data_IF_774357636008
#
_entry.id   IF_774357636008
#
_cell.length_a   1.000
_cell.length_b   1.000
_cell.length_c   1.000
_cell.angle_alpha   90.00
_cell.angle_beta   90.00
_cell.angle_gamma   90.00
#
_symmetry.space_group_name_H-M   'P 1'
#
loop_
_entity.id
_entity.type
_entity.pdbx_description
1 polymer ?
#
# COMPACT_ATOMS: atom_id res chain seq x y z
N UNK A 1 25.44 -17.48 -10.46
CA UNK A 1 24.70 -18.40 -10.32
C UNK A 1 24.06 -18.99 -8.68
N UNK A 2 22.78 -18.57 -9.30
CA UNK A 2 21.62 -18.17 -7.47
C UNK A 2 20.44 -18.83 -7.91
N UNK A 3 20.39 -19.95 -8.33
CA UNK A 3 18.83 -20.40 -9.32
C UNK A 3 18.14 -21.00 -7.83
N UNK A 4 17.59 -20.13 -7.16
CA UNK A 4 16.82 -20.42 -5.69
C UNK A 4 15.35 -19.48 -6.56
N UNK A 5 14.27 -20.06 -6.61
CA UNK A 5 13.55 -19.04 -7.20
C UNK A 5 12.26 -18.90 -5.93
N UNK A 6 13.14 -18.15 -4.87
CA UNK A 6 12.49 -16.77 -3.93
C UNK A 6 12.43 -15.74 -4.16
N UNK A 7 10.83 -15.34 -4.20
CA UNK A 7 10.61 -13.60 -3.81
C UNK A 7 11.00 -12.90 -2.78
N UNK A 8 11.82 -11.93 -3.06
CA UNK A 8 12.72 -11.28 -2.08
C UNK A 8 11.43 -10.50 -1.69
N UNK A 9 11.23 -10.89 -0.05
CA UNK A 9 9.18 -9.96 0.60
C UNK A 9 9.54 -8.48 0.77
N UNK A 10 8.97 -7.51 0.35
CA UNK A 10 9.38 -6.30 0.81
C UNK A 10 8.52 -5.97 2.19
N UNK A 11 9.33 -5.32 3.28
CA UNK A 11 8.98 -4.56 4.33
C UNK A 11 8.49 -2.74 3.99
N UNK A 12 7.41 -2.88 4.08
CA UNK A 12 6.69 -1.61 3.76
C UNK A 12 6.40 -1.16 5.15
N UNK A 13 6.04 0.22 5.16
CA UNK A 13 5.24 1.00 6.60
C UNK A 13 4.44 2.58 5.60
N UNK A 14 3.21 2.17 5.86
CA UNK A 14 2.16 3.22 5.18
C UNK A 14 2.57 4.52 5.86
N UNK A 15 3.19 4.94 6.86
CA UNK A 15 3.61 6.17 6.91
C UNK A 15 5.38 6.24 6.70
N UNK A 16 5.40 7.49 5.92
CA UNK A 16 7.21 7.30 5.41
C UNK A 16 7.84 7.96 6.07
N UNK A 17 9.21 7.27 6.22
CA UNK A 17 9.95 7.76 7.25
C UNK A 17 10.47 8.37 7.57
N UNK A 18 10.62 9.89 6.80
CA UNK A 18 10.14 11.36 7.10
C UNK A 18 9.61 11.61 7.53
N UNK A 19 8.26 11.39 7.87
CA UNK A 19 7.17 11.85 8.83
C UNK A 19 7.53 11.65 10.43
N UNK A 20 8.07 10.12 10.15
CA UNK A 20 8.50 9.71 12.12
C UNK A 20 10.00 10.67 11.85
N UNK A 21 10.43 11.00 11.05
CA UNK A 21 12.21 11.05 11.31
C UNK A 21 11.87 12.71 11.45
N UNK A 22 10.85 13.65 11.08
CA UNK A 22 10.42 14.92 11.94
C UNK A 22 9.92 14.60 13.15
N UNK A 23 9.03 14.15 13.89
CA UNK A 23 8.13 13.62 14.63
C UNK A 23 8.97 13.18 16.25
N UNK A 24 10.43 12.66 15.55
CA UNK A 24 11.76 11.94 16.29
C UNK A 24 11.91 12.66 16.67
N UNK A 25 12.15 14.40 15.93
CA UNK A 25 12.88 15.77 16.24
C UNK A 25 12.08 16.43 16.86
N UNK A 26 10.91 16.77 17.41
CA UNK A 26 10.08 17.52 18.21
C UNK A 26 10.88 17.73 19.62
N UNK A 27 10.18 18.95 20.07
CA UNK A 27 10.93 19.28 21.74
C UNK A 27 9.87 18.64 21.91
N UNK A 28 8.35 18.30 22.10
CA UNK A 28 7.41 17.55 23.13
C UNK A 28 7.64 16.23 23.04
N UNK A 29 7.71 15.71 24.04
CA UNK A 29 8.25 14.17 24.54
C UNK A 29 6.96 13.80 24.26
N UNK A 30 5.55 14.71 24.09
CA UNK A 30 4.46 13.76 23.68
C UNK A 30 4.48 13.32 22.26
N UNK A 31 4.97 14.02 21.22
CA UNK A 31 5.22 14.01 20.04
C UNK A 31 6.49 13.15 19.52
N UNK A 32 7.66 13.29 20.09
CA UNK A 32 8.61 13.01 20.03
C UNK A 32 8.98 11.33 20.68
N UNK A 33 7.98 10.97 21.56
CA UNK A 33 8.29 9.54 22.31
C UNK A 33 7.75 8.53 20.97
N UNK A 34 6.58 8.50 20.74
CA UNK A 34 6.54 7.66 20.07
C UNK A 34 7.04 7.20 18.74
N UNK A 35 7.08 8.46 18.19
CA UNK A 35 7.40 8.55 16.94
C UNK A 35 9.34 8.05 16.80
N UNK A 36 9.66 7.78 17.85
CA UNK A 36 11.10 7.50 18.42
C UNK A 36 11.37 6.06 18.35
N UNK A 37 9.95 5.43 19.11
CA UNK A 37 9.88 4.08 19.33
C UNK A 37 9.89 3.42 17.99
N UNK A 38 8.73 3.89 17.13
CA UNK A 38 8.03 2.99 15.94
C UNK A 38 9.49 3.44 15.10
N UNK A 39 9.93 4.28 14.90
CA UNK A 39 11.31 4.66 14.23
C UNK A 39 12.00 2.94 13.98
N UNK A 40 12.45 2.97 15.91
CA UNK A 40 13.27 1.98 16.15
C UNK A 40 12.80 0.36 15.98
N UNK A 41 11.33 0.25 16.01
CA UNK A 41 10.64 -0.61 16.06
C UNK A 41 10.33 -1.49 14.21
N UNK A 42 10.35 -0.45 13.46
CA UNK A 42 10.36 -0.54 12.11
C UNK A 42 12.11 -0.86 11.70
N UNK A 43 13.02 -0.24 12.41
CA UNK A 43 14.18 -0.77 11.87
C UNK A 43 14.83 -2.33 12.57
N UNK A 44 14.04 -2.78 13.77
CA UNK A 44 14.06 -3.96 13.66
C UNK A 44 13.37 -4.90 12.69
N UNK A 45 11.98 -4.73 12.65
CA UNK A 45 11.90 -4.94 11.34
C UNK A 45 12.01 -5.22 9.76
N UNK A 46 12.65 -4.71 10.00
CA UNK A 46 13.08 -4.57 8.46
C UNK A 46 14.71 -5.12 8.08
N UNK A 47 15.17 -5.47 9.86
CA UNK A 47 16.65 -6.17 10.04
C UNK A 47 16.12 -7.59 9.92
N UNK A 48 14.72 -7.99 10.80
CA UNK A 48 14.49 -9.43 11.04
C UNK A 48 13.94 -10.07 9.64
N UNK A 49 13.02 -9.40 8.59
CA UNK A 49 12.79 -9.85 7.75
C UNK A 49 13.95 -10.10 6.59
N UNK A 50 14.98 -9.07 6.54
CA UNK A 50 16.72 -9.39 6.03
C UNK A 50 17.26 -10.55 6.55
N UNK A 51 17.26 -10.90 7.81
CA UNK A 51 17.78 -11.91 8.43
C UNK A 51 17.05 -13.45 7.58
N UNK A 52 15.68 -13.22 8.06
CA UNK A 52 14.81 -14.77 7.56
C UNK A 52 15.42 -14.78 6.13
N UNK A 53 15.13 -13.76 5.03
CA UNK A 53 15.70 -13.97 3.41
C UNK A 53 17.00 -14.33 3.64
N UNK A 54 18.07 -14.01 4.14
CA UNK A 54 19.36 -14.09 4.13
C UNK A 54 19.86 -15.69 4.80
N UNK A 55 19.27 -16.25 5.67
CA UNK A 55 18.93 -17.48 6.61
C UNK A 55 18.22 -18.70 5.67
N UNK A 56 17.31 -18.35 4.44
CA UNK A 56 16.75 -19.06 3.24
C UNK A 56 15.46 -19.74 4.85
N UNK A 57 14.94 -19.15 5.59
CA UNK A 57 14.03 -19.18 6.34
C UNK A 57 12.64 -19.83 5.51
N UNK A 58 12.50 -20.65 6.13
CA UNK A 58 11.13 -21.49 5.63
C UNK A 58 9.94 -20.32 5.92
N UNK A 59 9.50 -19.89 5.12
CA UNK A 59 8.10 -18.72 4.85
C UNK A 59 7.19 -19.58 5.61
N UNK A 60 6.27 -19.76 7.32
CA UNK A 60 6.07 -20.59 8.22
C UNK A 60 4.90 -21.16 7.19
N UNK A 61 5.46 -22.73 7.68
CA UNK A 61 4.71 -23.66 6.51
C UNK A 61 2.94 -23.27 6.60
N UNK A 62 2.91 -22.89 5.14
CA UNK A 62 1.97 -22.49 4.91
C UNK A 62 0.47 -23.02 5.37
N UNK A 63 -0.19 -21.96 5.89
CA UNK A 63 -1.46 -23.28 6.15
C UNK A 63 -2.84 -23.31 5.09
N UNK A 64 -3.23 -24.22 4.72
CA UNK A 64 -3.89 -24.73 3.91
C UNK A 64 -4.56 -23.82 3.14
N UNK A 65 -4.34 -23.51 1.84
CA UNK A 65 -4.89 -22.52 1.31
C UNK A 65 -6.61 -22.96 0.81
N UNK A 66 -7.39 -21.92 1.05
CA UNK A 66 -9.06 -21.67 1.41
C UNK A 66 -8.85 -22.65 0.06
N UNK A 67 -10.04 -23.36 0.62
CA UNK A 67 -10.89 -24.24 -0.53
C UNK A 67 -12.19 -23.50 -0.74
N UNK A 68 -12.15 -23.02 -2.07
CA UNK A 68 -13.32 -22.48 -2.74
C UNK A 68 -12.94 -20.68 -3.30
N UNK A 69 -13.66 -20.10 -3.23
CA UNK A 69 -13.84 -18.44 -3.69
C UNK A 69 -14.14 -17.70 -2.62
N UNK A 70 -13.90 -18.02 -1.00
CA UNK A 70 -14.26 -17.29 -0.04
C UNK A 70 -12.95 -16.95 0.70
N UNK A 71 -12.50 -16.02 1.44
CA UNK A 71 -11.32 -15.49 2.12
C UNK A 71 -11.46 -16.33 3.11
N UNK A 72 -10.16 -17.13 3.99
CA UNK A 72 -9.88 -17.40 5.09
C UNK A 72 -9.14 -16.10 5.84
N UNK A 73 -10.07 -15.49 7.08
CA UNK A 73 -9.63 -14.36 7.81
C UNK A 73 -9.14 -14.97 9.32
N UNK A 74 -7.64 -14.65 10.30
CA UNK A 74 -7.98 -14.48 11.37
C UNK A 74 -7.19 -12.97 11.96
N UNK A 75 -8.09 -12.84 13.03
CA UNK A 75 -7.68 -11.60 13.47
C UNK A 75 -7.30 -12.30 15.04
N UNK A 76 -5.79 -11.15 15.52
CA UNK A 76 -5.40 -11.78 16.60
C UNK A 76 -5.01 -10.47 17.38
N UNK A 77 -5.10 -10.29 18.65
CA UNK A 77 -4.99 -9.33 19.45
C UNK A 77 -3.17 -9.41 19.88
N UNK A 78 -2.62 -8.21 19.87
CA UNK A 78 -1.07 -8.42 20.84
C UNK A 78 -0.96 -7.93 21.99
N UNK A 79 -2.40 -7.06 22.28
CA UNK A 79 -2.72 -6.64 23.88
C UNK A 79 -1.47 -5.76 24.25
N UNK A 80 -1.07 -4.86 22.72
CA UNK A 80 0.00 -3.56 23.29
C UNK A 80 1.01 -4.27 23.69
N UNK A 81 1.80 -5.04 23.08
CA UNK A 81 2.83 -5.27 22.69
C UNK A 81 3.63 -6.17 21.89
N UNK A 82 4.63 -6.54 21.60
CA UNK A 82 5.50 -6.70 20.52
C UNK A 82 5.52 -7.84 20.08
N UNK A 83 4.77 -8.88 20.34
CA UNK A 83 4.58 -10.56 20.16
C UNK A 83 3.93 -10.52 19.22
N UNK A 84 4.82 -11.37 18.11
CA UNK A 84 3.06 -12.04 17.10
C UNK A 84 3.03 -13.16 17.02
N UNK A 85 2.05 -13.84 16.42
CA UNK A 85 0.49 -12.65 15.73
C UNK A 85 -0.48 -12.77 17.70
N UNK A 86 0.25 -13.31 18.68
CA UNK A 86 -0.59 -12.65 20.07
C UNK A 86 -1.65 -13.73 19.95
N UNK A 87 -2.82 -12.72 20.64
CA UNK A 87 -4.15 -13.86 20.97
C UNK A 87 -5.15 -14.04 19.85
N UNK A 88 -5.53 -14.96 19.39
CA UNK A 88 -6.79 -14.86 18.38
C UNK A 88 -7.76 -14.57 18.73
N UNK A 89 -8.44 -13.38 18.55
CA UNK A 89 -9.78 -12.91 18.42
C UNK A 89 -10.94 -13.05 17.66
N UNK A 90 -10.68 -13.05 16.65
CA UNK A 90 -11.31 -13.44 15.84
C UNK A 90 -11.28 -14.12 14.25
N UNK A 91 -11.68 -15.31 13.69
CA UNK A 91 -11.68 -16.20 12.81
C UNK A 91 -13.15 -15.68 11.29
N UNK A 92 -12.56 -16.21 10.32
CA UNK A 92 -13.55 -16.96 9.49
C UNK A 92 -14.85 -16.93 10.01
N UNK A 93 -15.81 -16.62 9.47
CA UNK A 93 -17.61 -17.08 9.76
C UNK A 93 -17.75 -16.01 10.96
N UNK A 94 -16.77 -15.65 11.99
CA UNK A 94 -17.18 -14.99 12.85
C UNK A 94 -18.00 -14.17 12.85
N UNK A 95 -18.92 -13.32 14.17
CA UNK A 95 -19.77 -12.44 14.30
C UNK A 95 -19.06 -11.21 14.67
N UNK A 96 -19.37 -9.93 14.45
CA UNK A 96 -18.77 -8.99 15.20
C UNK A 96 -18.31 -8.86 16.41
N UNK A 97 -17.38 -8.46 16.98
CA UNK A 97 -17.27 -8.24 18.44
C UNK A 97 -17.46 -6.67 19.00
N UNK A 98 -16.92 -7.12 20.34
CA UNK A 98 -17.60 -5.27 20.85
C UNK A 98 -15.97 -4.01 20.46
N UNK A 99 -15.26 -5.33 20.06
CA UNK A 99 -13.72 -4.07 19.67
C UNK A 99 -13.84 -3.71 17.99
N UNK A 100 -13.76 -2.35 17.79
CA UNK A 100 -13.74 -1.83 17.13
C UNK A 100 -12.52 -1.74 15.70
N UNK A 101 -11.28 -1.96 16.54
CA UNK A 101 -10.30 -2.12 15.78
C UNK A 101 -10.13 -3.62 15.53
N UNK A 102 -10.72 -4.52 15.86
CA UNK A 102 -10.63 -5.92 15.34
C UNK A 102 -11.48 -6.17 14.10
N UNK A 103 -12.52 -5.58 13.91
CA UNK A 103 -13.75 -5.27 13.29
C UNK A 103 -13.74 -4.55 12.26
N UNK A 104 -12.75 -3.76 12.42
CA UNK A 104 -12.62 -2.77 10.79
C UNK A 104 -11.14 -3.32 10.34
N UNK A 105 -10.24 -4.61 10.96
CA UNK A 105 -9.00 -5.48 10.39
C UNK A 105 -10.03 -6.23 9.62
N UNK A 106 -11.03 -6.91 10.19
CA UNK A 106 -11.74 -8.13 9.45
C UNK A 106 -11.97 -7.70 8.53
N UNK A 107 -12.84 -6.53 8.68
CA UNK A 107 -13.72 -6.09 7.16
C UNK A 107 -12.46 -5.40 6.12
N UNK A 108 -11.38 -5.19 6.00
CA UNK A 108 -10.86 -4.48 5.51
C UNK A 108 -9.97 -5.78 4.67
N UNK A 109 -9.16 -6.48 5.55
CA UNK A 109 -8.98 -7.94 5.12
C UNK A 109 -10.39 -8.45 3.93
N UNK A 110 -11.22 -8.47 4.01
CA UNK A 110 -12.56 -8.84 3.25
C UNK A 110 -12.22 -7.80 2.47
N UNK A 111 -12.69 -6.56 2.60
CA UNK A 111 -12.81 -5.61 1.14
C UNK A 111 -11.74 -6.13 -0.12
N UNK A 112 -9.95 -6.49 0.45
CA UNK A 112 -9.01 -6.42 -0.16
C UNK A 112 -9.55 -7.63 -1.41
N UNK A 113 -9.61 -8.46 -0.19
CA UNK A 113 -9.99 -9.82 -0.94
C UNK A 113 -11.25 -9.72 -2.01
N UNK A 114 -11.86 -9.54 -1.65
CA UNK A 114 -13.26 -9.21 -2.31
C UNK A 114 -13.08 -8.86 -4.12
N UNK A 115 -12.24 -7.31 -3.70
CA UNK A 115 -11.91 -6.59 -5.04
C UNK A 115 -10.92 -7.60 -5.70
N UNK A 116 -9.73 -8.52 -5.22
CA UNK A 116 -8.88 -9.15 -5.81
C UNK A 116 -9.74 -10.70 -6.39
N UNK A 117 -10.77 -10.91 -6.00
CA UNK A 117 -11.33 -12.21 -6.24
C UNK A 117 -12.72 -11.91 -7.47
N UNK A 118 -13.83 -10.60 -7.34
CA UNK A 118 -14.14 -10.55 -7.88
C UNK A 118 -14.48 -9.60 -9.59
N UNK A 119 -13.25 -8.88 -9.34
CA UNK A 119 -13.17 -8.10 -10.42
C UNK A 119 -12.02 -8.98 -10.57
N UNK A 120 -10.66 -8.76 -10.41
CA UNK A 120 -9.66 -9.25 -11.16
C UNK A 120 -9.10 -10.93 -11.28
N UNK A 121 -9.86 -11.42 -10.61
CA UNK A 121 -10.14 -13.30 -10.66
C UNK A 121 -8.79 -13.71 -9.64
N UNK A 122 -8.04 -12.92 -9.29
CA UNK A 122 -7.63 -13.50 -8.05
C UNK A 122 -7.62 -13.99 -6.64
N UNK A 123 -7.33 -15.10 -6.24
CA UNK A 123 -7.82 -15.85 -5.40
C UNK A 123 -6.64 -15.22 -3.81
N UNK A 124 -6.59 -14.01 -3.31
CA UNK A 124 -5.81 -13.74 -2.36
C UNK A 124 -4.59 -13.64 -2.48
N UNK A 125 -3.81 -12.70 -1.99
CA UNK A 125 -2.69 -11.90 -1.86
C UNK A 125 -1.37 -12.70 -3.08
N UNK A 126 -1.07 -13.96 -2.84
CA UNK A 126 -0.51 -14.92 -3.58
C UNK A 126 -1.24 -15.86 -4.99
N UNK A 127 -2.10 -15.31 -4.80
CA UNK A 127 -2.92 -15.82 -5.74
C UNK A 127 -3.77 -17.18 -6.18
N UNK A 128 -3.36 -18.35 -4.91
CA UNK A 128 -3.52 -19.43 -4.34
C UNK A 128 -4.32 -19.95 -3.38
N UNK A 129 -4.82 -18.44 -2.42
CA UNK A 129 -5.40 -18.72 -1.85
C UNK A 129 -5.40 -18.38 -0.27
N UNK A 130 -4.01 -17.85 -0.18
CA UNK A 130 -3.04 -17.34 1.11
C UNK A 130 -4.15 -16.90 2.13
N UNK A 131 -3.97 -17.70 3.36
CA UNK A 131 -5.28 -17.14 4.80
C UNK A 131 -4.51 -15.23 4.92
N UNK A 132 -5.46 -15.06 5.54
CA UNK A 132 -5.45 -13.35 5.86
C UNK A 132 -5.43 -13.11 6.96
N UNK A 133 -4.18 -13.19 7.77
CA UNK A 133 -3.48 -12.67 9.07
C UNK A 133 -3.41 -11.62 9.51
N UNK A 134 -3.93 -11.15 10.54
CA UNK A 134 -4.24 -9.66 11.11
C UNK A 134 -3.48 -9.64 12.31
N UNK A 135 -2.79 -8.68 12.86
CA UNK A 135 -2.30 -8.41 14.42
C UNK A 135 -3.04 -7.00 14.91
N UNK A 136 -3.87 -6.80 15.75
CA UNK A 136 -3.52 -5.43 15.62
C UNK A 136 -3.85 -4.94 17.49
N UNK A 137 -3.79 -4.08 17.99
CA UNK A 137 -2.97 -3.32 19.53
C UNK A 137 -1.48 -3.69 19.27
N UNK A 138 -0.89 -3.67 18.34
CA UNK A 138 0.69 -3.83 18.45
C UNK A 138 1.44 -2.49 18.91
N UNK A 139 2.31 -3.12 19.95
CA UNK A 139 3.16 -2.07 20.73
C UNK A 139 2.18 -1.22 21.44
N UNK A 140 2.60 -0.30 22.50
CA UNK A 140 1.99 1.02 22.95
C UNK A 140 2.43 2.65 21.74
N UNK A 141 1.18 3.19 21.64
CA UNK A 141 1.42 4.23 20.98
C UNK A 141 2.28 3.96 19.45
N UNK A 142 1.89 3.11 18.89
CA UNK A 142 2.87 2.83 17.44
C UNK A 142 1.90 3.63 16.50
N UNK A 143 3.10 4.08 16.02
CA UNK A 143 2.91 5.44 14.79
C UNK A 143 2.46 4.51 13.51
N UNK A 144 2.49 3.10 12.86
CA UNK A 144 2.50 2.50 11.62
C UNK A 144 1.70 1.35 11.39
N UNK A 145 1.38 0.94 10.56
CA UNK A 145 1.19 0.07 10.02
C UNK A 145 1.85 -0.79 9.02
N UNK A 146 1.86 -2.32 8.66
CA UNK A 146 2.75 -3.12 7.70
C UNK A 146 2.49 -4.68 7.78
N UNK A 147 2.60 -4.62 6.29
CA UNK A 147 3.10 -5.71 6.10
C UNK A 147 4.24 -6.58 6.43
N UNK A 148 4.18 -7.79 7.17
CA UNK A 148 6.08 -8.35 7.47
C UNK A 148 6.20 -9.68 6.39
N UNK A 149 5.70 -9.94 5.54
CA UNK A 149 5.46 -11.27 4.54
C UNK A 149 5.11 -12.46 5.24
N UNK A 150 4.07 -12.41 5.74
CA UNK A 150 3.29 -13.41 6.53
C UNK A 150 1.77 -12.89 6.80
N UNK A 151 1.82 -11.67 8.01
CA UNK A 151 0.58 -11.16 7.94
C UNK A 151 0.94 -9.90 8.52
N UNK A 152 -0.64 -9.19 7.79
CA UNK A 152 -0.87 -7.44 8.32
C UNK A 152 -0.11 -7.27 10.02
N UNK A 153 0.31 -6.38 10.33
CA UNK A 153 0.26 -5.90 11.55
C UNK A 153 0.18 -4.20 11.56
N UNK A 154 -0.61 -4.08 12.65
CA UNK A 154 -1.82 -2.59 12.81
C UNK A 154 -1.42 -1.79 14.31
N UNK A 155 -1.06 -0.53 14.31
CA UNK A 155 -0.69 0.08 15.58
C UNK A 155 -1.53 1.08 15.80
N UNK A 156 -2.18 1.17 17.14
CA UNK A 156 -3.42 2.36 17.18
C UNK A 156 -3.09 3.56 17.28
N UNK A 157 -2.03 4.09 16.82
CA UNK A 157 -1.35 5.41 17.06
C UNK A 157 -0.89 6.49 18.00
N UNK A 158 -0.15 6.92 17.65
CA UNK A 158 -0.50 7.89 19.07
C UNK A 158 -1.59 8.71 19.62
N UNK A 159 -2.81 9.11 19.39
CA UNK A 159 -3.83 9.83 18.75
C UNK A 159 -3.45 11.62 19.25
N UNK A 160 -2.15 11.64 18.97
CA UNK A 160 -1.70 13.33 18.76
C UNK A 160 -1.74 13.53 17.54
N UNK A 161 -0.92 12.65 16.79
CA UNK A 161 -0.51 13.20 15.23
C UNK A 161 -1.56 11.64 14.25
N UNK A 162 -1.04 10.44 14.78
CA UNK A 162 -2.10 9.42 14.12
C UNK A 162 -3.32 8.79 14.98
N UNK A 163 -4.15 8.84 14.47
CA UNK A 163 -5.43 7.37 15.00
C UNK A 163 -5.06 5.92 14.72
N UNK A 164 -6.04 5.01 15.18
CA UNK A 164 -6.00 3.63 14.93
C UNK A 164 -5.67 3.11 13.20
N UNK A 165 -4.18 2.90 12.98
CA UNK A 165 -4.46 2.47 11.31
C UNK A 165 -5.15 1.29 10.58
N UNK A 166 -6.00 0.95 11.54
CA UNK A 166 -7.88 0.27 10.73
C UNK A 166 -8.73 1.08 10.35
N UNK A 167 -8.42 2.28 10.35
CA UNK A 167 -9.35 3.50 9.98
C UNK A 167 -9.55 3.62 8.87
N UNK A 168 -8.42 3.72 7.71
CA UNK A 168 -8.80 3.91 6.64
C UNK A 168 -8.35 2.43 6.17
N UNK A 169 -9.35 1.82 5.37
CA UNK A 169 -9.71 0.85 4.56
C UNK A 169 -8.34 0.91 3.41
N UNK A 170 -7.89 1.59 2.87
CA UNK A 170 -7.25 2.25 2.10
C UNK A 170 -5.92 1.47 2.22
N UNK A 171 -5.65 1.79 3.40
CA UNK A 171 -4.32 1.56 4.23
C UNK A 171 -4.59 0.22 4.36
N UNK A 172 -5.30 -0.26 5.05
CA UNK A 172 -5.46 -1.76 4.61
C UNK A 172 -5.09 -2.61 3.38
N UNK A 173 -5.68 -1.69 2.51
CA UNK A 173 -5.90 -2.16 1.18
C UNK A 173 -3.88 -1.93 0.26
N UNK A 174 -3.36 -0.83 0.55
CA UNK A 174 -2.17 -0.87 0.55
C UNK A 174 -1.68 -1.83 1.14
N UNK A 175 -1.21 -2.30 1.59
CA UNK A 175 -0.12 -2.96 2.68
C UNK A 175 -0.32 -4.63 2.26
N UNK A 176 -1.48 -4.76 2.21
CA UNK A 176 -1.77 -6.55 1.64
C UNK A 176 -1.48 -6.12 -0.13
N UNK A 177 -1.21 -5.19 -0.81
CA UNK A 177 -0.92 -4.86 -1.94
C UNK A 177 0.68 -5.04 -2.27
N UNK A 178 1.35 -4.75 -1.24
CA UNK A 178 2.38 -4.89 -1.35
C UNK A 178 3.32 -6.49 -1.52
N UNK A 179 2.28 -7.47 -0.57
CA UNK A 179 1.86 -9.01 -1.21
C UNK A 179 1.70 -9.43 -2.21
N UNK A 180 0.66 -8.43 -3.09
CA UNK A 180 0.52 -9.08 -4.37
C UNK A 180 1.85 -8.53 -5.27
N UNK A 181 2.44 -7.32 -5.00
CA UNK A 181 3.53 -6.80 -5.92
C UNK A 181 4.70 -7.93 -5.46
N UNK A 182 4.68 -8.43 -4.43
CA UNK A 182 5.45 -9.50 -3.88
C UNK A 182 5.26 -11.03 -5.28
N UNK A 183 4.23 -11.26 -4.99
CA UNK A 183 3.85 -12.71 -5.40
C UNK A 183 3.94 -12.44 -6.82
N UNK A 184 4.09 -11.11 -7.74
CA UNK A 184 3.89 -11.52 -9.06
C UNK A 184 4.95 -10.54 -9.87
N UNK A 185 5.60 -9.19 -9.96
CA UNK A 185 6.35 -8.20 -10.48
C UNK A 185 7.97 -8.48 -9.62
N UNK A 186 7.81 -9.02 -8.28
CA UNK A 186 8.55 -8.54 -7.28
C UNK A 186 9.45 -7.32 -7.30
N UNK A 187 8.56 -6.15 -7.40
CA UNK A 187 9.25 -4.70 -7.92
C UNK A 187 10.85 -4.14 -6.34
N UNK A 188 11.75 -4.33 -6.79
CA UNK A 188 12.91 -4.05 -6.08
C UNK A 188 12.49 -2.60 -5.36
N UNK A 189 12.61 -2.88 -3.29
CA UNK A 189 11.88 -1.38 -2.98
C UNK A 189 13.08 -0.78 -3.08
N UNK A 190 13.54 -0.08 -4.18
CA UNK A 190 14.57 1.46 -4.51
C UNK A 190 14.43 1.85 -5.52
N UNK A 191 14.92 3.26 -5.10
CA UNK A 191 14.30 4.39 -6.54
C UNK A 191 13.00 3.79 -7.34
N UNK A 192 13.00 4.00 -8.73
CA UNK A 192 11.72 4.23 -9.20
C UNK A 192 10.88 3.03 -9.40
N UNK A 193 11.63 1.61 -9.03
CA UNK A 193 10.91 0.34 -9.04
C UNK A 193 10.31 0.18 -7.77
N UNK A 194 11.34 1.10 -6.50
CA UNK A 194 10.32 1.05 -5.30
C UNK A 194 9.06 2.31 -5.00
N UNK A 195 9.18 3.47 -5.81
CA UNK A 195 7.82 4.44 -5.98
C UNK A 195 6.98 3.96 -7.26
N UNK A 196 6.78 3.09 -7.87
CA UNK A 196 6.11 1.91 -8.91
C UNK A 196 5.70 0.85 -7.48
N UNK A 197 6.62 0.11 -6.67
CA UNK A 197 5.55 -0.59 -5.68
C UNK A 197 4.66 -0.09 -4.75
N UNK A 198 5.14 1.26 -4.02
CA UNK A 198 4.55 2.07 -3.52
C UNK A 198 3.02 2.64 -4.49
N UNK A 199 3.46 3.02 -5.32
CA UNK A 199 2.55 3.41 -6.39
C UNK A 199 1.31 2.56 -6.76
N UNK A 200 1.44 1.19 -6.53
CA UNK A 200 1.11 0.07 -7.43
C UNK A 200 -0.18 -0.32 -5.69
N UNK A 201 0.67 0.10 -4.84
CA UNK A 201 -0.18 -0.31 -3.20
C UNK A 201 -1.09 1.02 -3.03
N UNK A 202 -0.86 2.35 -3.44
CA UNK A 202 -1.59 3.37 -3.20
C UNK A 202 -2.87 3.33 -4.31
N UNK A 203 -2.88 2.61 -5.59
CA UNK A 203 -3.93 2.30 -6.49
C UNK A 203 -4.85 1.68 -5.78
N UNK A 204 -4.02 0.21 -6.06
CA UNK A 204 -5.37 -0.75 -5.18
C UNK A 204 -5.80 -0.71 -4.01
N UNK A 205 -5.17 0.13 -3.35
CA UNK A 205 -5.83 0.53 -1.54
C UNK A 205 -7.13 1.56 -2.03
N UNK A 206 -6.62 2.54 -3.03
CA UNK A 206 -8.01 3.49 -3.49
C UNK A 206 -9.19 2.75 -3.87
N UNK A 207 -8.67 1.56 -4.93
CA UNK A 207 -9.62 1.00 -5.95
C UNK A 207 -10.61 0.19 -4.65
N UNK A 208 -9.92 -0.49 -3.83
CA UNK A 208 -10.44 -1.31 -2.57
C UNK A 208 -11.67 0.07 -2.01
N UNK A 209 -10.94 1.10 -1.72
CA UNK A 209 -11.85 1.37 -0.93
C UNK A 209 -12.97 2.28 -1.68
N UNK A 210 -12.58 2.68 -3.33
CA UNK A 210 -13.86 2.96 -3.87
C UNK A 210 -14.57 1.89 -4.77
N UNK A 211 -14.27 0.94 -4.48
CA UNK A 211 -14.89 -0.35 -4.62
C UNK A 211 -16.24 -0.84 -3.28
N UNK A 212 -15.77 -0.83 -2.00
CA UNK A 212 -16.29 -0.65 -0.89
C UNK A 212 -17.55 0.34 -1.11
N UNK A 213 -17.17 1.56 -1.42
CA UNK A 213 -17.88 2.64 -1.36
C UNK A 213 -19.27 2.70 -2.48
N UNK A 214 -18.63 1.58 -3.77
CA UNK A 214 -19.63 1.89 -4.66
C UNK A 214 -19.23 3.74 -6.01
N UNK A 215 -18.09 4.16 -5.63
CA UNK A 215 -17.84 5.30 -6.11
C UNK A 215 -17.18 5.22 -7.72
N UNK A 216 -17.60 6.09 -8.38
CA UNK A 216 -17.03 6.29 -9.81
C UNK A 216 -15.64 7.08 -9.31
N UNK A 217 -14.81 6.97 -10.30
CA UNK A 217 -13.45 7.84 -10.11
C UNK A 217 -13.83 9.17 -9.99
N UNK A 218 -14.92 9.97 -10.38
CA UNK A 218 -15.50 11.01 -10.09
C UNK A 218 -15.91 11.40 -8.59
N UNK A 219 -16.31 10.54 -8.27
CA UNK A 219 -16.65 10.42 -6.75
C UNK A 219 -15.88 9.94 -5.76
N UNK A 220 -14.38 9.52 -6.40
CA UNK A 220 -13.58 8.99 -4.99
C UNK A 220 -12.89 10.91 -4.43
N UNK A 221 -12.19 10.23 -3.39
CA UNK A 221 -11.49 11.45 -2.76
C UNK A 221 -10.11 11.73 -3.42
N UNK A 222 -9.62 10.31 -3.90
CA UNK A 222 -8.16 10.32 -4.18
C UNK A 222 -7.04 10.35 -3.21
N UNK A 223 -7.11 10.01 -2.09
CA UNK A 223 -6.53 10.31 -0.56
C UNK A 223 -6.27 8.74 -0.03
N UNK A 224 -4.93 8.90 0.26
CA UNK A 224 -4.39 7.46 1.02
C UNK A 224 -4.15 8.46 2.53
N UNK A 225 -4.76 7.39 3.64
CA UNK A 225 -4.81 7.89 5.02
C UNK A 225 -6.09 8.23 5.32
N UNK A 226 -6.99 8.83 4.60
CA UNK A 226 -7.89 9.48 4.59
C UNK A 226 -8.75 9.16 6.27
N UNK A 227 -8.62 10.61 6.69
CA UNK A 227 -9.15 10.45 8.32
C UNK A 227 -8.36 9.27 9.64
N UNK A 228 -6.93 8.97 9.00
CA UNK A 228 -5.75 8.73 10.06
C UNK A 228 -5.23 9.84 11.00
N UNK A 229 -4.66 11.22 10.28
CA UNK A 229 -4.64 12.42 10.83
C UNK A 229 -5.48 12.33 11.62
N UNK A 230 -4.85 12.84 12.98
CA UNK A 230 -5.44 13.57 14.75
C UNK A 230 -5.43 14.59 14.19
N UNK A 231 -6.84 15.07 14.88
CA UNK A 231 -7.96 16.73 14.60
C UNK A 231 -7.21 17.55 15.15
N UNK A 232 -5.61 17.62 15.47
CA UNK A 232 -5.07 19.01 15.68
C UNK A 232 -4.17 18.84 14.64
N UNK A 233 -4.11 18.33 13.29
CA UNK A 233 -2.85 17.98 12.68
C UNK A 233 -3.53 18.85 11.40
N UNK A 234 -2.75 19.79 10.44
CA UNK A 234 -3.27 20.35 9.14
C UNK A 234 -3.18 19.47 8.10
N UNK A 235 -4.07 18.56 7.93
CA UNK A 235 -4.29 17.53 6.92
C UNK A 235 -4.95 17.10 6.54
N UNK A 236 -5.56 16.36 5.66
CA UNK A 236 -6.25 15.22 5.06
C UNK A 236 -6.12 14.06 4.88
N UNK A 237 -5.05 13.40 4.65
CA UNK A 237 -4.57 12.32 4.52
C UNK A 237 -3.26 12.03 4.34
N UNK A 238 -1.74 10.84 4.25
CA UNK A 238 -0.60 10.92 4.38
C UNK A 238 -0.59 11.18 3.03
N UNK A 239 -0.90 10.69 2.04
CA UNK A 239 -0.64 11.35 0.57
C UNK A 239 -2.28 11.43 -0.03
N UNK A 240 -1.58 12.30 -1.55
CA UNK A 240 -2.75 12.51 -2.63
C UNK A 240 -2.69 12.24 -3.93
N UNK A 241 -2.96 11.37 -4.66
CA UNK A 241 -3.03 10.58 -5.81
C UNK A 241 -3.29 11.91 -6.70
N UNK A 242 -4.50 12.69 -6.70
CA UNK A 242 -5.19 14.14 -7.43
C UNK A 242 -4.20 14.88 -7.73
N UNK A 243 -3.56 15.33 -6.35
CA UNK A 243 -2.48 16.18 -6.55
C UNK A 243 -1.27 15.89 -4.91
N UNK A 244 -0.69 15.33 -5.78
CA UNK A 244 0.83 15.06 -4.67
C UNK A 244 1.45 16.64 -4.55
N UNK A 245 2.05 16.58 -2.81
CA UNK A 245 2.11 17.73 -2.84
C UNK A 245 1.04 18.74 -1.73
N UNK A 246 -0.06 18.46 -1.49
CA UNK A 246 -1.00 18.79 -0.83
C UNK A 246 -1.97 17.82 -0.01
N UNK A 247 -1.66 16.63 0.25
CA UNK A 247 -2.08 15.86 1.08
C UNK A 247 -1.94 16.38 2.67
N UNK A 248 -1.29 17.36 3.24
CA UNK A 248 -0.69 18.25 4.32
C UNK A 248 0.19 19.00 3.91
N UNK A 249 -0.19 20.02 4.83
CA UNK A 249 1.02 21.76 5.21
C UNK A 249 0.57 21.93 6.30
N UNK A 250 1.46 21.40 7.47
CA UNK A 250 1.31 21.04 9.23
C UNK A 250 2.66 21.85 9.48
N UNK A 251 2.34 22.49 10.95
CA UNK A 251 3.95 23.09 11.98
C UNK A 251 4.48 21.67 12.29
N UNK A 252 3.84 20.72 12.53
CA UNK A 252 4.68 19.34 13.37
C UNK A 252 4.99 18.49 12.19
N UNK A 253 3.75 18.17 11.17
CA UNK A 253 4.59 17.21 10.13
C UNK A 253 5.09 17.64 9.21
N UNK A 254 5.17 18.84 8.75
CA UNK A 254 6.01 19.51 8.17
C UNK A 254 4.71 19.80 6.75
N UNK A 255 5.04 19.95 5.28
CA UNK A 255 4.67 20.10 3.91
C UNK A 255 4.51 18.63 3.23
N UNK A 256 3.59 17.98 2.56
CA UNK A 256 3.54 16.89 1.69
C UNK A 256 5.06 17.14 0.55
N UNK A 257 6.02 16.69 0.57
CA UNK A 257 7.24 16.45 -0.42
C UNK A 257 6.78 15.76 -1.61
N UNK A 258 5.88 15.16 -2.19
CA UNK A 258 5.76 14.21 -3.29
C UNK A 258 5.60 15.43 -4.09
N UNK A 259 6.36 15.25 -5.80
CA UNK A 259 6.44 15.50 -6.96
C UNK A 259 4.82 14.84 -7.74
N UNK A 260 4.28 15.94 -8.44
CA UNK A 260 3.20 15.39 -9.09
C UNK A 260 4.00 14.98 -10.30
N UNK A 261 4.84 15.32 -10.92
CA UNK A 261 5.87 15.25 -12.51
C UNK A 261 7.34 15.09 -12.81
N UNK A 262 7.67 14.65 -13.83
CA UNK A 262 9.48 13.96 -13.57
C UNK A 262 10.08 15.40 -13.69
N UNK A 263 9.70 16.28 -13.99
CA UNK A 263 10.40 17.81 -13.78
C UNK A 263 10.87 18.06 -12.28
N UNK A 264 9.97 17.84 -11.21
CA UNK A 264 10.19 16.97 -10.30
C UNK A 264 10.71 16.45 -9.21
N UNK A 265 11.00 15.28 -9.97
CA UNK A 265 11.36 14.16 -9.17
C UNK A 265 12.29 14.45 -8.34
N UNK A 266 12.15 13.38 -7.18
CA UNK A 266 13.44 13.91 -5.90
C UNK A 266 14.39 13.04 -5.93
N UNK A 267 15.57 13.46 -6.60
CA UNK A 267 16.88 12.91 -6.64
C UNK A 267 17.47 12.55 -5.16
N UNK A 268 17.46 11.61 -4.14
CA UNK A 268 17.44 11.08 -3.43
C UNK A 268 18.19 9.92 -2.65
N UNK A 269 19.18 9.86 -1.62
CA UNK A 269 19.75 8.18 -1.25
C UNK A 269 19.08 7.96 0.28
N UNK A 270 18.03 8.66 1.08
CA UNK A 270 16.91 8.63 1.73
C UNK A 270 15.54 8.07 1.20
N UNK A 271 14.78 7.23 2.32
CA UNK A 271 13.60 6.82 1.80
C UNK A 271 14.17 5.89 0.43
N UNK A 272 14.78 4.81 0.79
CA UNK A 272 15.03 4.13 -0.50
C UNK A 272 15.43 4.60 -1.74
N UNK A 273 15.63 6.20 -1.59
CA UNK A 273 15.68 6.29 -3.09
C UNK A 273 14.72 7.42 -3.18
N UNK A 274 13.60 7.74 -2.67
CA UNK A 274 13.06 8.59 -2.25
C UNK A 274 11.34 7.45 -2.64
N UNK A 275 11.23 6.25 -1.92
CA UNK A 275 10.16 5.33 -2.98
C UNK A 275 8.34 5.98 -2.77
N UNK A 276 8.51 6.88 -1.50
CA UNK A 276 7.24 7.13 -0.70
C UNK A 276 6.96 8.37 -1.08
N UNK A 277 8.29 9.37 -1.92
CA UNK A 277 8.24 10.96 -2.43
C UNK A 277 8.02 10.46 -3.46
N UNK A 278 8.65 9.74 -4.68
CA UNK A 278 8.42 10.02 -6.36
C UNK A 278 7.52 9.00 -6.39
N UNK A 279 6.67 8.13 -5.45
CA UNK A 279 5.51 8.00 -6.07
C UNK A 279 4.26 8.42 -6.40
N UNK A 280 4.33 9.36 -6.06
CA UNK A 280 3.34 11.01 -6.47
C UNK A 280 3.24 10.75 -8.26
N UNK A 281 4.33 10.71 -8.79
CA UNK A 281 4.17 10.82 -10.16
C UNK A 281 3.46 9.82 -10.77
N UNK A 282 3.30 8.33 -10.38
CA UNK A 282 2.53 7.22 -11.30
C UNK A 282 1.30 7.20 -10.27
N UNK A 283 1.32 7.88 -9.28
CA UNK A 283 -0.09 7.65 -8.90
C UNK A 283 -1.31 8.99 -9.45
N UNK A 284 -0.28 10.54 -10.18
CA UNK A 284 -0.79 11.11 -10.68
C UNK A 284 -1.26 10.63 -11.61
N UNK A 285 -0.45 9.58 -12.48
CA UNK A 285 -1.03 9.89 -13.78
C UNK A 285 -1.95 8.32 -13.87
N UNK A 286 -2.29 7.62 -12.70
CA UNK A 286 -3.46 6.63 -12.33
C UNK A 286 -4.71 7.32 -12.22
N UNK A 287 -4.71 8.70 -11.43
CA UNK A 287 -5.74 9.24 -11.40
C UNK A 287 -6.34 10.28 -12.67
N UNK A 288 -5.07 10.61 -13.86
CA UNK A 288 -5.54 11.52 -14.82
C UNK A 288 -6.31 10.52 -15.57
N UNK A 289 -5.54 8.71 -15.76
CA UNK A 289 -6.13 8.20 -16.57
C UNK A 289 -7.49 7.57 -16.12
N UNK A 290 -8.14 7.37 -15.30
CA UNK A 290 -9.04 6.60 -14.02
C UNK A 290 -10.14 7.72 -14.77
N UNK A 291 -9.58 9.44 -14.75
CA UNK A 291 -10.85 10.37 -14.64
C UNK A 291 -11.11 10.34 -16.15
N UNK A 292 -9.99 10.27 -16.85
CA UNK A 292 -10.42 10.12 -18.24
C UNK A 292 -11.10 9.57 -18.98
N UNK A 293 -10.57 8.34 -18.50
CA UNK A 293 -11.86 7.00 -18.35
C UNK A 293 -12.80 6.92 -18.13
N UNK A 294 -13.25 7.66 -16.92
CA UNK A 294 -14.24 7.28 -16.17
C UNK A 294 -15.38 5.92 -15.42
N UNK A 295 -16.41 6.37 -15.21
CA UNK A 295 -17.03 5.48 -14.23
C UNK A 295 -16.29 4.65 -13.21
N UNK A 296 -16.42 3.59 -13.29
CA UNK A 296 -15.83 2.43 -11.85
C UNK A 296 -14.23 2.66 -12.39
N UNK A 297 -13.13 2.63 -11.87
CA UNK A 297 -11.87 2.76 -11.91
C UNK A 297 -11.38 1.33 -11.70
N UNK A 298 -11.70 0.73 -11.32
CA UNK A 298 -11.12 -0.75 -11.28
C UNK A 298 -11.58 -1.45 -12.55
N UNK A 299 -12.79 -1.22 -12.98
CA UNK A 299 -12.79 -1.91 -13.73
C UNK A 299 -11.99 -1.98 -15.46
N UNK A 300 -11.54 -0.58 -15.77
CA UNK A 300 -10.68 -0.10 -16.89
C UNK A 300 -9.30 0.15 -16.41
N UNK A 301 -9.16 1.30 -16.11
CA UNK A 301 -7.82 1.65 -15.47
C UNK A 301 -6.73 1.12 -14.76
N UNK A 302 -7.61 0.26 -13.85
CA UNK A 302 -7.10 -0.43 -12.61
C UNK A 302 -6.91 -2.19 -13.21
N UNK A 303 -7.67 -2.54 -14.10
CA UNK A 303 -7.45 -3.35 -14.98
C UNK A 303 -6.49 -3.15 -16.01
N UNK A 304 -6.02 -2.55 -16.53
CA UNK A 304 -4.52 -1.95 -17.17
C UNK A 304 -3.75 -2.15 -16.27
N UNK A 305 -3.53 -1.50 -15.19
CA UNK A 305 -2.35 -1.74 -14.01
C UNK A 305 -2.05 -3.05 -13.32
N UNK A 306 -3.47 -3.75 -13.62
CA UNK A 306 -3.41 -5.51 -12.57
C UNK A 306 -2.79 -6.20 -13.87
N UNK A 307 -2.59 -5.87 -15.15
CA UNK A 307 -2.50 -6.98 -16.75
C UNK A 307 -1.12 -6.71 -16.54
N UNK A 308 -0.49 -5.15 -15.93
CA UNK A 308 1.04 -5.14 -16.13
C UNK A 308 1.79 -5.44 -15.06
N UNK A 309 1.04 -5.38 -13.92
CA UNK A 309 1.77 -5.96 -12.50
C UNK A 309 1.95 -7.57 -12.75
N UNK A 310 0.77 -8.43 -12.95
CA UNK A 310 0.73 -9.29 -12.54
C UNK A 310 0.69 -10.65 -14.38
N UNK A 311 1.27 -9.81 -15.41
CA UNK A 311 1.56 -10.11 -16.75
C UNK A 311 2.65 -10.52 -16.60
N UNK A 312 3.36 -10.96 -15.94
CA UNK A 312 5.11 -11.37 -16.09
C UNK A 312 6.12 -10.76 -17.12
N UNK A 313 5.67 -9.40 -17.46
CA UNK A 313 6.22 -8.53 -18.55
C UNK A 313 7.41 -7.55 -17.90
N UNK A 314 6.44 -6.75 -16.30
CA UNK A 314 7.45 -5.76 -15.82
C UNK A 314 8.42 -6.59 -15.11
N UNK A 315 9.78 -5.97 -15.03
CA UNK A 315 10.94 -6.45 -13.85
C UNK A 315 10.89 -6.24 -12.78
N UNK A 316 11.84 -6.77 -11.49
CA UNK A 316 11.90 -5.90 -10.72
C UNK A 316 12.73 -4.94 -10.73
N UNK A 317 13.59 -4.82 -11.39
CA UNK A 317 14.02 -3.14 -11.66
C UNK A 317 13.21 -2.11 -12.34
N UNK A 318 12.70 -2.15 -12.74
CA UNK A 318 11.76 -1.49 -14.02
C UNK A 318 11.67 -0.18 -13.42
N UNK A 319 12.01 1.03 -14.01
CA UNK A 319 11.60 2.34 -13.99
C UNK A 319 10.28 2.52 -14.85
N UNK A 320 10.28 4.04 -14.23
CA UNK A 320 8.35 4.32 -14.73
C UNK A 320 8.33 4.40 -16.25
N UNK A 321 9.25 4.41 -17.15
CA UNK A 321 8.95 4.75 -18.84
C UNK A 321 8.73 2.98 -19.27
N UNK A 322 9.61 1.50 -18.46
CA UNK A 322 9.17 0.50 -18.42
C UNK A 322 7.64 0.35 -18.07
N UNK A 323 6.69 0.65 -16.73
CA UNK A 323 5.69 0.52 -16.43
C UNK A 323 4.97 1.17 -17.42
N UNK A 324 5.23 2.52 -18.07
CA UNK A 324 3.68 3.54 -18.63
C UNK A 324 4.58 2.30 -20.17
N UNK A 325 5.27 2.02 -20.77
CA UNK A 325 5.07 1.65 -21.99
C UNK A 325 4.22 0.27 -22.46
N UNK A 326 4.31 -1.01 -20.84
CA UNK A 326 3.41 -1.36 -20.65
C UNK A 326 2.44 -1.47 -20.27
N UNK A 327 1.91 0.04 -19.72
CA UNK A 327 0.61 0.05 -19.16
C UNK A 327 -0.28 0.63 -20.71
N UNK A 328 0.08 1.52 -21.20
CA UNK A 328 -0.57 1.96 -22.59
C UNK A 328 -0.44 0.33 -23.83
N UNK A 329 1.15 -0.43 -23.93
CA UNK A 329 0.38 -1.52 -24.48
C UNK A 329 -0.79 -2.57 -23.94
N UNK A 330 -0.55 -2.52 -22.46
CA UNK A 330 -2.01 -3.90 -22.32
C UNK A 330 -3.52 -2.83 -22.71
N UNK A 331 -3.38 -1.26 -22.56
CA UNK A 331 -4.58 -0.57 -22.78
C UNK A 331 -5.33 -0.97 -24.42
N UNK A 332 -3.48 -0.72 -25.19
CA UNK A 332 -4.16 -1.02 -26.58
C UNK A 332 -4.98 -2.82 -27.14
N UNK A 333 -3.69 -3.67 -26.47
CA UNK A 333 -3.75 -4.91 -25.77
C UNK A 333 -5.65 -5.62 -25.26
N UNK A 334 -6.30 -4.75 -24.90
CA UNK A 334 -7.30 -4.56 -24.53
C UNK A 334 -8.62 -3.56 -24.87
N UNK A 335 -8.66 -2.43 -25.51
CA UNK A 335 -9.34 -1.68 -25.75
C UNK A 335 -9.23 -1.11 -27.65
N UNK A 336 -8.09 -1.62 -28.10
CA UNK A 336 -7.77 -0.94 -29.17
C UNK A 336 -7.26 0.13 -29.17
N UNK A 337 -7.45 0.62 -30.45
CA UNK A 337 -6.75 2.28 -30.72
C UNK A 337 -8.06 3.22 -29.86
N UNK A 338 -8.33 2.71 -28.91
CA UNK A 338 -10.20 3.74 -28.09
C UNK A 338 -9.32 4.83 -27.60
N UNK A 339 -10.32 5.19 -26.56
CA UNK A 339 -10.46 6.39 -25.92
C UNK A 339 -9.73 6.24 -24.63
N UNK A 340 -9.63 4.78 -23.97
CA UNK A 340 -8.82 4.10 -22.99
C UNK A 340 -7.26 4.29 -23.42
N UNK A 341 -6.88 3.79 -24.52
CA UNK A 341 -5.78 4.00 -24.87
C UNK A 341 -5.14 5.61 -24.86
N UNK A 342 -6.04 6.72 -25.69
CA UNK A 342 -5.38 7.79 -25.66
C UNK A 342 -5.23 8.42 -24.13
N UNK A 343 -6.00 8.03 -22.98
CA UNK A 343 -6.43 8.52 -22.00
C UNK A 343 -5.13 7.89 -21.08
N UNK A 344 -4.41 6.61 -20.95
CA UNK A 344 -2.84 6.12 -20.97
C UNK A 344 -1.86 6.69 -21.48
N UNK A 345 -2.26 7.04 -22.42
CA UNK A 345 -0.81 7.36 -23.33
C UNK A 345 -0.69 9.11 -22.79
N UNK A 346 -2.01 9.58 -22.34
CA UNK A 346 -1.74 11.01 -22.08
C UNK A 346 -1.75 11.48 -20.87
N UNK A 347 -1.90 10.46 -19.65
CA UNK A 347 -1.53 9.99 -18.65
C UNK A 347 -0.38 10.53 -18.25
N UNK A 348 0.61 9.70 -18.62
CA UNK A 348 2.06 9.39 -18.60
C UNK A 348 2.34 10.85 -19.39
N UNK A 349 2.29 11.30 -20.65
CA UNK A 349 2.79 12.43 -20.74
C UNK A 349 2.45 13.62 -19.93
N UNK A 350 1.65 14.12 -19.40
CA UNK A 350 1.32 15.03 -18.50
C UNK A 350 2.00 14.86 -17.65
N UNK A 351 2.80 13.74 -16.79
CA UNK A 351 3.73 13.66 -15.56
C UNK A 351 5.08 13.42 -16.25
N UNK A 352 4.93 14.02 -17.41
CA UNK A 352 6.60 13.95 -17.94
C UNK A 352 7.35 12.80 -18.15
N UNK A 353 6.73 11.64 -18.20
CA UNK A 353 7.20 9.98 -18.90
C UNK A 353 6.78 9.77 -20.17
N UNK A 354 7.82 9.62 -20.99
CA UNK A 354 8.11 8.85 -22.03
C UNK A 354 7.43 7.16 -22.36
N UNK A 355 6.92 7.06 -23.35
CA UNK A 355 6.28 5.75 -23.89
C UNK A 355 6.90 5.63 -25.33
N UNK A 356 7.39 4.78 -25.48
CA UNK A 356 7.91 4.51 -26.78
C UNK A 356 7.09 3.84 -27.99
#
# INVERSE_FOLDING_TARGET
MTTNGGHEPVFCTIVPPHLLDKLARDSDPALSGPARRSLERDALERTRRRLTTVIGGQAAAAAAPAEGDQPDRTVFDAGHKQDLPGKKVRTEGSEPGSDATVNRAYAGLGATFELYLKVYGRRSIDGQGLPLNATVHFDKDYDNAFWNGEQMVFGDGDGEIFLDFTIPVDVIGHELTHGVTQYTANLAYFGQSGALNESLSDVFGSLIKQYTLGQTAADADWLIGAGLLAPRVQGQALRSMKAPGTAYDDDVLGKDPQPADMQHYVHTGRDNGGVHINSGIPNHAFYIAATAIGGYAWEKTGRIWYDVLTGGKLKEDAQFADFATLTVKAARERFGAGAELQAVEKAWEEVGVETL
#
